data_IF_276681046160
#
_entry.id   IF_276681046160
#
_cell.length_a   1.000
_cell.length_b   1.000
_cell.length_c   1.000
_cell.angle_alpha   90.00
_cell.angle_beta   90.00
_cell.angle_gamma   90.00
#
_symmetry.space_group_name_H-M   'P 1'
#
loop_
_entity.id
_entity.type
_entity.pdbx_description
1 polymer ?
#
# COMPACT_ATOMS: atom_id res chain seq x y z
N UNK A 1 12.49 22.38 2.67
CA UNK A 1 12.80 20.95 2.21
C UNK A 1 13.34 19.87 3.80
N UNK A 2 12.06 19.21 3.77
CA UNK A 2 12.21 18.51 4.85
C UNK A 2 12.78 17.37 4.39
N UNK A 3 14.13 16.89 4.96
CA UNK A 3 15.07 15.53 4.52
C UNK A 3 14.09 14.42 5.35
N UNK A 4 13.24 14.02 5.52
CA UNK A 4 13.26 12.28 6.21
C UNK A 4 14.25 11.75 5.60
N UNK A 5 14.97 11.59 6.52
CA UNK A 5 16.25 10.73 6.63
C UNK A 5 15.39 9.15 7.66
N UNK A 6 14.41 8.59 6.90
CA UNK A 6 13.92 7.36 7.45
C UNK A 6 15.20 6.01 7.54
N UNK A 7 16.50 6.04 8.33
CA UNK A 7 17.61 5.44 8.04
C UNK A 7 17.76 4.51 9.45
N UNK A 8 16.36 4.64 9.90
CA UNK A 8 16.30 3.86 11.41
C UNK A 8 16.17 2.20 10.87
N UNK A 9 16.83 1.50 10.30
CA UNK A 9 16.97 0.17 9.59
C UNK A 9 18.51 -0.09 9.62
N UNK A 10 18.74 -1.09 10.31
CA UNK A 10 19.99 -2.04 10.29
C UNK A 10 20.30 -2.54 9.48
N UNK A 11 19.92 -2.17 8.41
CA UNK A 11 19.77 -2.98 7.13
C UNK A 11 20.98 -2.25 5.84
N UNK A 12 21.80 -2.40 5.98
CA UNK A 12 23.49 -1.89 5.05
C UNK A 12 22.75 -2.07 3.61
N UNK A 13 22.63 -0.87 3.10
CA UNK A 13 22.41 -0.70 1.12
C UNK A 13 23.74 -1.16 1.38
N UNK A 14 23.56 -2.17 0.31
CA UNK A 14 25.00 -2.83 -0.20
C UNK A 14 25.40 -1.44 -1.32
N UNK A 15 25.72 -0.69 -0.68
CA UNK A 15 26.65 0.31 -1.89
C UNK A 15 28.01 -0.92 -2.21
N UNK A 16 27.84 -0.60 -3.60
CA UNK A 16 28.91 -1.01 -4.93
C UNK A 16 30.10 -1.65 -3.90
N UNK A 17 30.57 -2.63 -4.31
CA UNK A 17 31.90 -3.48 -3.31
C UNK A 17 32.87 -2.29 -3.87
N UNK A 18 33.56 -1.88 -2.43
CA UNK A 18 34.38 -0.93 -2.47
C UNK A 18 35.30 -2.01 -3.04
N UNK A 19 35.65 -1.94 -4.10
CA UNK A 19 37.23 -2.08 -4.96
C UNK A 19 38.30 -1.67 -4.36
N UNK A 20 38.91 -1.70 -3.06
CA UNK A 20 40.32 -0.51 -3.32
C UNK A 20 41.11 -1.22 -4.35
N UNK A 21 41.64 -0.41 -4.32
CA UNK A 21 42.22 -0.29 -6.02
C UNK A 21 43.86 -0.63 -5.17
N UNK A 22 44.28 -2.37 -6.05
CA UNK A 22 45.19 -2.69 -6.13
C UNK A 22 46.55 -1.54 -6.89
N UNK A 23 47.22 -0.89 -5.87
CA UNK A 23 48.58 -0.65 -6.50
C UNK A 23 49.77 -1.91 -6.89
N UNK A 24 50.63 -1.93 -8.20
CA UNK A 24 51.05 -2.55 -8.48
C UNK A 24 50.52 -3.88 -9.16
N UNK A 25 50.69 -4.21 -10.75
CA UNK A 25 50.54 -4.99 -11.28
C UNK A 25 51.24 -6.55 -11.17
N UNK A 26 49.77 -7.33 -10.89
CA UNK A 26 50.48 -8.72 -11.45
C UNK A 26 49.09 -9.63 -11.86
N UNK A 27 48.73 -10.40 -12.98
CA UNK A 27 47.42 -10.42 -13.48
C UNK A 27 47.69 -12.15 -12.96
N UNK A 28 46.48 -12.26 -11.77
CA UNK A 28 46.08 -13.78 -11.74
C UNK A 28 45.17 -13.60 -10.71
N UNK A 29 44.46 -14.18 -11.65
CA UNK A 29 42.88 -14.46 -11.11
C UNK A 29 42.62 -13.93 -9.69
N UNK A 30 41.23 -12.81 -9.84
CA UNK A 30 40.57 -12.81 -8.64
C UNK A 30 39.96 -13.72 -8.13
N UNK A 31 40.76 -14.52 -7.32
CA UNK A 31 40.54 -15.14 -6.30
C UNK A 31 39.13 -15.55 -5.69
N UNK A 32 38.04 -16.06 -6.27
CA UNK A 32 36.66 -15.98 -5.66
C UNK A 32 36.41 -16.43 -4.02
N UNK A 33 37.44 -17.15 -3.62
CA UNK A 33 37.41 -16.90 -2.04
C UNK A 33 38.03 -15.89 -1.38
N UNK A 34 38.36 -15.04 -2.05
CA UNK A 34 39.01 -13.46 -1.15
C UNK A 34 36.89 -12.38 -1.34
N UNK A 35 36.28 -12.67 -1.66
CA UNK A 35 35.19 -12.13 -1.73
C UNK A 35 34.04 -12.59 -0.79
N UNK A 36 34.54 -11.74 0.00
CA UNK A 36 33.46 -11.49 1.79
C UNK A 36 34.15 -10.90 2.59
N UNK A 37 33.20 -9.85 3.22
CA UNK A 37 34.02 -9.27 4.27
C UNK A 37 33.02 -10.29 5.77
N UNK A 38 35.21 -10.25 6.46
CA UNK A 38 35.34 -11.27 7.65
C UNK A 38 34.69 -10.30 9.06
N UNK A 39 34.32 -11.24 9.51
CA UNK A 39 34.26 -10.79 11.37
C UNK A 39 35.31 -9.66 11.60
N UNK A 40 35.15 -8.60 11.87
CA UNK A 40 36.34 -7.66 12.59
C UNK A 40 36.95 -7.85 13.86
N UNK A 41 36.17 -9.31 14.66
CA UNK A 41 36.92 -9.44 15.75
C UNK A 41 37.97 -10.49 15.87
N UNK A 42 39.37 -10.14 16.16
CA UNK A 42 40.12 -10.70 16.17
C UNK A 42 40.40 -12.43 16.44
N UNK A 43 39.48 -12.57 16.93
CA UNK A 43 39.21 -14.41 17.30
C UNK A 43 38.01 -15.49 16.84
N UNK A 44 37.27 -14.59 16.12
CA UNK A 44 36.28 -15.07 15.58
C UNK A 44 36.60 -15.35 13.60
N UNK A 45 37.26 -14.08 12.69
CA UNK A 45 37.85 -14.03 11.54
C UNK A 45 36.14 -14.86 10.65
N UNK A 46 35.39 -15.24 11.04
CA UNK A 46 33.83 -15.57 10.17
C UNK A 46 34.00 -15.60 8.35
N UNK A 47 33.70 -16.29 7.91
CA UNK A 47 33.63 -15.81 6.44
C UNK A 47 31.88 -15.97 6.25
N UNK A 48 31.63 -15.81 4.95
CA UNK A 48 29.96 -15.92 4.82
C UNK A 48 29.23 -15.40 5.61
N UNK A 49 28.83 -14.94 6.36
CA UNK A 49 27.84 -14.23 7.05
C UNK A 49 27.20 -12.92 6.75
N UNK A 50 25.74 -12.57 7.10
CA UNK A 50 25.07 -11.37 6.59
C UNK A 50 25.86 -10.54 7.35
N UNK A 51 26.45 -9.48 6.68
CA UNK A 51 27.22 -8.15 7.88
C UNK A 51 26.85 -8.15 8.38
N UNK A 52 26.34 -7.31 9.97
CA UNK A 52 25.81 -6.72 10.72
C UNK A 52 26.82 -5.55 10.84
N UNK A 53 26.57 -4.18 11.07
CA UNK A 53 27.32 -2.95 11.23
C UNK A 53 26.47 -2.55 12.84
N UNK A 54 28.06 -2.41 13.62
CA UNK A 54 27.88 -2.09 14.59
C UNK A 54 27.75 -0.28 14.86
N UNK A 55 26.66 0.20 15.54
CA UNK A 55 26.19 1.77 14.86
C UNK A 55 27.48 2.38 15.94
N UNK A 56 27.79 1.74 17.14
CA UNK A 56 28.46 2.56 18.16
C UNK A 56 30.19 2.51 17.04
N UNK A 57 31.24 1.85 17.19
CA UNK A 57 32.15 1.60 16.17
C UNK A 57 32.28 1.55 14.93
N UNK A 58 30.87 1.18 14.68
CA UNK A 58 30.74 1.37 12.46
C UNK A 58 31.95 -0.07 12.12
N UNK A 59 32.44 -0.73 13.04
CA UNK A 59 32.57 -1.98 12.36
C UNK A 59 32.10 -2.88 11.96
N UNK A 60 32.29 -4.10 10.97
CA UNK A 60 31.19 -5.50 10.90
C UNK A 60 31.48 -6.57 11.37
N UNK A 61 30.58 -6.84 11.54
CA UNK A 61 30.76 -8.38 12.71
C UNK A 61 29.06 -9.12 12.16
N UNK A 62 29.25 -11.05 12.06
CA UNK A 62 28.33 -11.98 12.29
C UNK A 62 27.64 -11.80 13.38
N UNK A 63 26.63 -12.91 13.08
CA UNK A 63 25.31 -12.61 13.63
C UNK A 63 25.55 -12.98 15.53
N UNK A 64 26.65 -13.41 15.74
CA UNK A 64 26.92 -13.95 17.19
C UNK A 64 28.04 -12.69 18.11
N UNK A 65 28.47 -11.93 16.64
CA UNK A 65 29.24 -10.72 17.24
C UNK A 65 28.52 -9.30 17.18
N UNK A 66 27.10 -9.31 16.68
CA UNK A 66 26.46 -8.19 16.33
C UNK A 66 25.90 -6.69 17.20
N UNK A 67 26.29 -7.40 18.95
CA UNK A 67 25.74 -6.69 19.91
C UNK A 67 27.11 -6.05 20.93
N UNK A 68 27.07 -4.60 21.00
CA UNK A 68 28.35 -3.83 21.47
C UNK A 68 28.84 -4.68 22.82
N UNK A 69 28.06 -5.47 23.68
CA UNK A 69 28.74 -6.65 24.39
C UNK A 69 29.72 -8.01 23.75
N UNK A 70 29.03 -8.54 23.09
CA UNK A 70 29.92 -9.50 22.20
C UNK A 70 30.68 -9.30 21.38
N UNK A 71 31.05 -8.34 20.84
CA UNK A 71 32.66 -7.85 20.54
C UNK A 71 33.18 -6.69 21.32
N UNK A 72 33.01 -7.08 22.93
CA UNK A 72 33.56 -5.84 23.02
C UNK A 72 33.98 -4.48 22.63
N UNK A 73 33.12 -3.67 22.22
CA UNK A 73 32.82 -2.54 21.53
C UNK A 73 33.83 -1.77 22.08
N UNK A 74 34.67 -1.05 21.18
CA UNK A 74 35.65 0.47 22.34
C UNK A 74 34.60 1.47 22.12
N UNK A 75 33.69 1.48 21.34
CA UNK A 75 33.44 3.16 21.74
C UNK A 75 31.26 2.75 22.15
N UNK A 76 30.95 1.67 23.13
CA UNK A 76 30.05 1.22 23.71
C UNK A 76 28.91 2.61 24.40
N UNK A 77 28.01 2.07 24.22
CA UNK A 77 26.85 3.31 24.08
C UNK A 77 27.11 4.62 23.66
N UNK A 78 27.88 5.05 22.84
CA UNK A 78 27.95 6.05 21.67
C UNK A 78 26.31 6.21 21.21
N UNK A 79 26.19 4.84 20.43
CA UNK A 79 24.55 5.16 19.71
C UNK A 79 23.60 5.55 20.31
N UNK A 80 24.00 4.54 21.87
CA UNK A 80 22.44 5.34 22.94
C UNK A 80 22.16 6.70 22.77
N UNK A 81 23.96 7.16 23.65
CA UNK A 81 23.54 8.73 23.52
C UNK A 81 23.48 9.54 22.33
N UNK A 82 23.79 9.29 20.93
CA UNK A 82 23.24 10.17 19.91
C UNK A 82 22.11 10.05 19.96
N UNK A 83 21.58 9.00 19.86
CA UNK A 83 20.00 8.68 19.91
C UNK A 83 19.01 9.84 21.36
N UNK A 84 19.38 9.64 22.15
CA UNK A 84 19.16 10.38 23.33
C UNK A 84 19.15 11.69 23.25
N UNK A 85 20.25 12.01 22.74
CA UNK A 85 20.34 13.86 21.97
C UNK A 85 19.42 14.10 21.21
N UNK A 86 19.41 12.94 19.73
CA UNK A 86 18.42 13.08 18.52
C UNK A 86 16.85 13.34 19.40
N UNK A 87 16.56 12.45 20.32
CA UNK A 87 14.97 12.88 21.17
C UNK A 87 15.18 14.05 22.26
N UNK A 88 16.14 14.87 22.79
CA UNK A 88 15.77 15.71 23.12
C UNK A 88 16.07 16.55 21.90
N UNK A 89 16.56 16.98 21.35
CA UNK A 89 16.81 17.90 20.16
C UNK A 89 14.93 17.98 19.24
N UNK A 90 14.33 16.80 19.16
CA UNK A 90 12.43 16.98 19.03
C UNK A 90 11.83 17.79 19.31
N UNK A 91 11.69 19.25 18.73
CA UNK A 91 10.66 20.15 19.20
C UNK A 91 9.89 19.23 19.48
N UNK A 92 8.81 20.00 20.65
CA UNK A 92 7.38 19.53 21.18
C UNK A 92 6.54 19.40 19.76
N UNK A 93 5.24 18.30 20.30
CA UNK A 93 4.22 18.54 18.67
C UNK A 93 3.73 19.90 18.58
N UNK A 94 4.27 20.59 18.15
CA UNK A 94 3.20 22.11 18.20
C UNK A 94 3.90 23.50 17.89
N UNK A 95 5.40 22.83 18.45
CA UNK A 95 6.52 23.86 18.72
C UNK A 95 6.74 24.58 17.66
N UNK A 96 6.87 25.78 17.50
CA UNK A 96 6.83 26.75 16.17
C UNK A 96 5.20 26.90 14.91
N UNK A 97 4.63 26.33 15.06
CA UNK A 97 3.40 26.54 14.60
C UNK A 97 2.13 27.28 15.68
N UNK A 98 2.55 28.54 15.43
CA UNK A 98 1.81 30.02 15.87
C UNK A 98 0.61 29.62 15.05
N UNK A 99 -0.61 29.94 16.25
CA UNK A 99 -2.07 29.56 15.82
C UNK A 99 -2.40 30.77 15.05
N UNK A 100 -1.58 31.88 13.77
CA UNK A 100 -2.11 32.77 13.68
C UNK A 100 -1.65 33.77 12.52
N UNK A 101 -1.95 31.78 11.51
CA UNK A 101 -2.34 32.63 10.17
C UNK A 101 -3.48 31.45 9.10
N UNK A 102 -4.13 30.76 9.52
CA UNK A 102 -5.08 30.22 8.84
C UNK A 102 -6.66 30.26 9.18
N UNK A 103 -6.62 31.28 10.29
CA UNK A 103 -7.90 31.55 10.85
C UNK A 103 -8.28 32.74 10.25
N UNK A 104 -8.45 33.01 8.95
CA UNK A 104 -9.63 33.86 8.35
C UNK A 104 -10.77 33.86 8.95
N UNK A 105 -11.20 34.79 9.77
CA UNK A 105 -12.32 35.12 10.35
C UNK A 105 -13.49 34.96 9.68
N UNK A 106 -14.38 33.75 9.08
CA UNK A 106 -15.72 34.00 8.59
C UNK A 106 -17.03 33.62 9.27
N UNK A 107 -17.92 34.30 8.40
CA UNK A 107 -18.89 33.62 8.84
C UNK A 107 -19.75 32.04 8.83
N UNK A 108 -20.37 32.32 9.78
CA UNK A 108 -21.08 30.35 9.52
C UNK A 108 -21.85 30.63 8.15
N UNK A 109 -21.30 29.50 7.58
CA UNK A 109 -21.78 29.25 6.35
C UNK A 109 -23.65 28.88 6.03
N UNK A 110 -24.56 28.74 7.24
CA UNK A 110 -25.53 28.80 7.67
C UNK A 110 -26.30 30.10 7.47
N UNK A 111 -27.56 29.99 6.88
CA UNK A 111 -28.02 31.00 6.52
C UNK A 111 -28.55 32.06 7.46
N UNK A 112 -29.41 31.10 8.53
CA UNK A 112 -29.93 31.44 9.61
C UNK A 112 -28.49 32.15 10.87
N UNK A 113 -27.43 31.82 10.76
CA UNK A 113 -26.18 32.03 11.58
C UNK A 113 -25.32 32.88 11.55
N UNK A 114 -25.54 34.20 12.62
CA UNK A 114 -24.71 34.84 12.41
C UNK A 114 -23.47 34.87 12.95
N UNK A 115 -22.93 33.59 13.56
CA UNK A 115 -21.78 33.54 14.60
C UNK A 115 -20.24 33.69 13.48
N UNK A 116 -19.47 34.37 14.12
CA UNK A 116 -18.14 34.48 13.15
C UNK A 116 -17.21 33.25 13.63
N UNK A 117 -16.57 32.79 12.76
CA UNK A 117 -15.89 31.21 12.97
C UNK A 117 -14.81 31.69 12.96
N UNK A 118 -13.88 30.59 13.59
CA UNK A 118 -12.45 31.33 13.84
C UNK A 118 -11.58 32.45 14.08
N UNK A 119 -12.80 32.58 15.84
CA UNK A 119 -12.30 33.00 16.77
C UNK A 119 -11.44 32.25 17.79
N UNK A 120 -11.07 32.24 18.62
CA UNK A 120 -9.85 31.39 19.97
C UNK A 120 -11.58 30.50 20.44
N UNK A 121 -12.37 31.61 20.63
CA UNK A 121 -13.22 30.94 21.41
C UNK A 121 -14.45 29.98 20.40
N UNK A 122 -14.59 29.90 19.24
CA UNK A 122 -15.40 29.69 18.28
C UNK A 122 -14.59 28.94 16.99
N UNK A 123 -13.79 28.14 17.68
CA UNK A 123 -13.24 27.13 16.32
C UNK A 123 -14.87 26.91 15.27
N UNK A 124 -13.99 26.76 13.81
CA UNK A 124 -14.83 26.55 12.56
C UNK A 124 -14.53 24.80 12.50
N UNK A 125 -16.27 24.17 12.34
CA UNK A 125 -16.08 22.75 11.81
C UNK A 125 -16.23 22.78 10.42
N UNK A 126 -15.70 21.90 9.36
CA UNK A 126 -15.65 21.42 8.30
C UNK A 126 -16.71 20.67 7.56
N UNK A 127 -17.42 20.95 6.95
CA UNK A 127 -18.56 19.91 7.09
C UNK A 127 -18.11 18.87 5.50
N UNK A 128 -17.90 17.60 5.39
CA UNK A 128 -17.32 17.09 4.29
C UNK A 128 -18.18 16.74 3.27
N UNK A 129 -19.35 16.97 3.24
CA UNK A 129 -20.49 16.52 2.83
C UNK A 129 -20.42 18.00 1.56
N UNK A 130 -20.90 19.10 1.88
CA UNK A 130 -21.09 20.71 1.57
C UNK A 130 -19.69 21.45 1.15
N UNK A 131 -19.03 20.81 1.93
CA UNK A 131 -17.27 21.82 2.09
C UNK A 131 -17.43 23.21 2.46
N UNK A 132 -18.34 23.45 3.27
CA UNK A 132 -18.67 24.47 3.71
C UNK A 132 -18.51 24.51 5.69
N UNK A 133 -17.71 25.74 5.73
CA UNK A 133 -17.57 25.95 7.79
C UNK A 133 -18.35 26.45 8.40
N UNK A 134 -19.10 25.82 9.43
CA UNK A 134 -19.80 25.88 10.34
C UNK A 134 -19.34 26.32 11.89
N UNK A 135 -20.02 26.95 11.89
CA UNK A 135 -20.01 26.89 14.06
C UNK A 135 -20.60 25.44 14.94
N UNK A 136 -20.04 25.65 16.00
CA UNK A 136 -20.10 24.50 17.09
C UNK A 136 -21.88 23.89 17.41
N UNK A 137 -22.56 25.09 16.92
CA UNK A 137 -24.05 24.47 16.48
C UNK A 137 -24.47 24.55 15.73
N UNK A 138 -23.89 24.63 14.27
CA UNK A 138 -24.22 24.03 13.09
C UNK A 138 -23.04 22.99 12.31
N UNK A 139 -22.58 22.19 13.67
CA UNK A 139 -21.37 21.28 12.96
C UNK A 139 -22.00 19.80 12.70
N UNK A 140 -23.10 19.99 12.88
CA UNK A 140 -23.56 18.62 12.22
C UNK A 140 -24.54 18.62 10.95
N UNK A 141 -24.51 17.65 9.87
CA UNK A 141 -25.28 17.66 8.96
C UNK A 141 -27.34 18.25 8.81
N UNK A 142 -27.56 17.91 10.33
CA UNK A 142 -29.11 17.79 10.69
C UNK A 142 -29.02 19.25 11.25
N UNK A 143 -27.75 20.00 11.60
CA UNK A 143 -28.35 21.55 12.18
C UNK A 143 -27.83 22.30 10.96
N UNK A 144 -27.66 22.15 9.44
CA UNK A 144 -27.35 22.99 8.54
C UNK A 144 -28.17 21.95 7.31
N UNK A 145 -28.48 22.99 5.76
CA UNK A 145 -28.96 22.31 4.65
C UNK A 145 -27.74 21.96 3.82
N UNK A 146 -27.24 21.07 4.10
CA UNK A 146 -26.63 20.12 3.74
C UNK A 146 -26.46 19.64 2.27
N UNK A 147 -27.95 19.34 2.12
CA UNK A 147 -28.18 19.02 1.04
C UNK A 147 -28.58 19.97 -0.75
N UNK A 148 -28.91 21.13 -0.14
CA UNK A 148 -29.33 22.02 -0.55
C UNK A 148 -27.85 23.30 -1.31
N UNK A 149 -27.26 22.86 -0.73
CA UNK A 149 -26.11 23.75 -1.16
C UNK A 149 -24.99 22.90 -1.90
N UNK A 150 -24.91 23.42 -3.23
CA UNK A 150 -23.59 22.97 -4.40
C UNK A 150 -22.59 23.01 -3.01
N UNK A 151 -21.76 21.54 -3.51
CA UNK A 151 -20.72 21.42 -2.92
C UNK A 151 -19.50 22.40 -3.71
N UNK A 152 -18.92 23.36 -3.07
CA UNK A 152 -17.33 24.04 -3.24
C UNK A 152 -15.89 23.20 -4.02
N UNK A 153 -16.34 23.99 -5.47
CA UNK A 153 -15.47 22.84 -6.15
C UNK A 153 -16.49 22.23 -7.22
N UNK A 154 -17.36 21.66 -7.25
CA UNK A 154 -18.06 21.17 -8.39
C UNK A 154 -18.39 22.04 -9.19
N UNK A 155 -17.29 21.99 -10.19
CA UNK A 155 -17.64 23.21 -11.66
C UNK A 155 -19.57 22.08 -12.23
N UNK A 156 -20.32 23.06 -12.40
CA UNK A 156 -21.09 22.16 -13.12
C UNK A 156 -21.12 21.89 -14.34
N UNK A 157 -21.16 20.61 -15.00
CA UNK A 157 -20.08 20.03 -15.99
C UNK A 157 -21.77 20.12 -17.02
N UNK A 158 -21.63 20.85 -17.95
CA UNK A 158 -22.61 21.00 -18.92
C UNK A 158 -22.93 19.57 -19.48
N UNK A 159 -24.62 19.59 -19.49
CA UNK A 159 -25.39 18.61 -20.31
C UNK A 159 -25.11 17.08 -21.27
N UNK A 160 -24.46 18.45 -22.18
CA UNK A 160 -23.75 17.90 -23.40
C UNK A 160 -22.47 16.84 -22.60
N UNK A 161 -21.69 17.28 -21.81
CA UNK A 161 -20.73 15.98 -21.42
C UNK A 161 -21.21 15.16 -20.71
N UNK A 162 -22.07 15.33 -19.81
CA UNK A 162 -22.68 14.25 -19.49
C UNK A 162 -23.48 13.19 -20.58
N UNK A 163 -23.83 13.10 -21.28
CA UNK A 163 -24.42 12.39 -22.58
C UNK A 163 -23.08 11.73 -23.37
N UNK A 164 -22.52 12.04 -23.66
CA UNK A 164 -21.37 11.96 -24.65
C UNK A 164 -20.27 10.86 -23.63
N UNK A 165 -20.23 11.25 -22.18
CA UNK A 165 -19.29 10.22 -21.51
C UNK A 165 -20.15 8.47 -21.28
N UNK A 166 -21.55 8.87 -21.33
CA UNK A 166 -22.30 7.87 -20.98
C UNK A 166 -22.54 6.69 -22.31
N UNK A 167 -22.07 7.74 -23.48
CA UNK A 167 -22.06 6.75 -25.03
C UNK A 167 -20.59 6.08 -24.76
N UNK A 168 -19.81 6.71 -25.07
CA UNK A 168 -18.56 6.13 -24.51
C UNK A 168 -18.33 5.09 -23.46
N UNK A 169 -18.99 5.28 -22.55
CA UNK A 169 -19.38 4.19 -21.59
C UNK A 169 -19.76 2.86 -21.56
N UNK A 170 -20.99 2.74 -22.98
CA UNK A 170 -21.64 1.79 -23.39
C UNK A 170 -20.88 0.85 -24.44
N UNK A 171 -20.22 1.78 -25.18
CA UNK A 171 -19.31 0.97 -26.21
C UNK A 171 -18.11 0.34 -25.55
N UNK A 172 -17.73 0.80 -24.48
CA UNK A 172 -16.42 0.27 -23.97
C UNK A 172 -16.72 -1.25 -23.11
N UNK A 173 -18.11 -1.04 -22.46
CA UNK A 173 -18.79 -2.00 -21.81
C UNK A 173 -19.24 -3.28 -22.99
N UNK A 174 -19.53 -3.00 -24.24
CA UNK A 174 -20.06 -4.12 -25.27
C UNK A 174 -18.37 -5.05 -25.52
N UNK A 175 -17.25 -4.26 -25.76
CA UNK A 175 -15.85 -4.14 -25.82
C UNK A 175 -15.53 -5.61 -25.10
N UNK A 176 -15.56 -5.20 -23.63
CA UNK A 176 -15.10 -6.17 -22.75
C UNK A 176 -16.20 -7.27 -22.51
N UNK A 177 -17.39 -7.03 -23.21
CA UNK A 177 -18.14 -8.76 -22.75
C UNK A 177 -17.67 -9.65 -24.36
N UNK A 178 -17.41 -9.01 -25.69
CA UNK A 178 -16.70 -9.90 -26.24
C UNK A 178 -15.54 -10.73 -26.04
N UNK A 179 -14.76 -9.52 -25.40
CA UNK A 179 -13.18 -9.94 -25.12
C UNK A 179 -13.73 -11.12 -23.68
N UNK A 180 -14.50 -11.23 -23.07
CA UNK A 180 -14.56 -11.89 -21.98
C UNK A 180 -14.96 -13.88 -22.65
N UNK A 181 -15.46 -13.55 -23.60
CA UNK A 181 -15.87 -14.74 -24.38
C UNK A 181 -15.40 -15.32 -25.22
N UNK A 182 -14.13 -14.92 -25.54
CA UNK A 182 -13.00 -15.60 -26.07
C UNK A 182 -12.41 -16.22 -25.15
N UNK A 183 -11.73 -15.47 -24.18
CA UNK A 183 -11.18 -15.77 -23.04
C UNK A 183 -11.38 -16.97 -22.46
N UNK A 184 -12.99 -17.28 -21.99
CA UNK A 184 -13.65 -18.57 -21.72
C UNK A 184 -13.45 -19.95 -22.85
N UNK A 185 -13.53 -19.48 -23.68
CA UNK A 185 -13.14 -20.87 -24.61
C UNK A 185 -11.57 -21.40 -24.58
N UNK A 186 -10.51 -20.40 -24.40
CA UNK A 186 -9.25 -20.70 -24.06
C UNK A 186 -9.00 -21.44 -22.95
N UNK A 187 -9.64 -20.97 -21.90
CA UNK A 187 -9.61 -21.82 -20.15
C UNK A 187 -10.19 -22.94 -20.51
N UNK A 188 -11.01 -23.42 -21.41
CA UNK A 188 -11.55 -24.72 -21.62
C UNK A 188 -10.78 -25.83 -22.40
N UNK A 189 -9.98 -25.30 -22.86
CA UNK A 189 -8.82 -26.23 -23.77
C UNK A 189 -7.59 -26.79 -23.23
N UNK A 190 -6.99 -26.43 -22.23
CA UNK A 190 -6.53 -26.54 -21.45
C UNK A 190 -6.33 -26.99 -19.57
N UNK A 191 -6.59 -28.11 -19.54
CA UNK A 191 -6.33 -28.86 -18.19
C UNK A 191 -6.48 -30.40 -18.39
N UNK A 192 -5.09 -30.84 -17.46
CA UNK A 192 -5.18 -32.12 -17.62
C UNK A 192 -5.62 -32.07 -15.83
N UNK A 193 -6.44 -33.72 -15.35
CA UNK A 193 -6.63 -33.68 -14.06
C UNK A 193 -5.74 -34.47 -12.90
N UNK A 194 -4.89 -33.91 -11.89
CA UNK A 194 -3.90 -35.09 -11.52
C UNK A 194 -4.82 -35.68 -10.15
N UNK A 195 -4.46 -37.34 -10.15
CA UNK A 195 -5.20 -37.83 -8.90
C UNK A 195 -4.03 -38.01 -7.89
N UNK A 196 -4.82 -37.96 -6.46
CA UNK A 196 -4.19 -37.70 -4.67
C UNK A 196 -2.94 -38.86 -4.34
N UNK A 197 -2.42 -38.22 -3.52
CA UNK A 197 -1.75 -39.38 -2.59
C UNK A 197 -1.42 -38.71 -1.25
N UNK A 198 -1.47 -38.69 -0.83
CA UNK A 198 -0.79 -38.94 1.11
C UNK A 198 -0.53 -37.13 2.12
N UNK A 199 -1.11 -37.11 3.22
CA UNK A 199 -0.74 -36.74 4.12
C UNK A 199 -0.53 -35.25 4.49
N UNK A 200 -0.41 -34.41 3.46
CA UNK A 200 -0.05 -32.93 3.38
C UNK A 200 -1.31 -32.64 3.13
N UNK A 201 -2.56 -33.15 3.21
CA UNK A 201 -3.80 -32.62 2.79
C UNK A 201 -4.27 -32.01 3.62
N UNK A 202 -4.25 -32.16 5.23
CA UNK A 202 -4.97 -31.32 6.22
C UNK A 202 -4.77 -30.10 6.09
N UNK A 203 -3.43 -29.42 5.74
CA UNK A 203 -3.25 -28.35 5.13
C UNK A 203 -3.72 -27.62 3.80
N UNK A 204 -3.75 -28.67 3.14
CA UNK A 204 -3.90 -28.28 1.14
C UNK A 204 -5.72 -28.35 1.50
N UNK A 205 -6.42 -28.74 1.96
CA UNK A 205 -8.38 -28.70 2.33
C UNK A 205 -8.53 -27.54 2.22
N UNK A 206 -7.61 -26.29 3.51
CA UNK A 206 -8.25 -25.08 3.72
C UNK A 206 -7.78 -24.55 2.64
N UNK A 207 -7.25 -24.69 1.58
CA UNK A 207 -6.65 -23.68 0.51
C UNK A 207 -7.31 -23.80 -0.79
N UNK A 208 -7.52 -22.61 -1.62
CA UNK A 208 -7.98 -22.50 -2.57
C UNK A 208 -7.18 -21.74 -3.68
N UNK A 209 -6.95 -22.41 -4.57
CA UNK A 209 -6.13 -22.44 -5.90
C UNK A 209 -6.89 -21.22 -7.03
N UNK A 210 -6.52 -20.08 -6.78
CA UNK A 210 -7.27 -19.15 -7.77
C UNK A 210 -6.07 -18.30 -8.84
N UNK A 211 -6.59 -17.93 -9.93
CA UNK A 211 -5.86 -17.34 -10.54
C UNK A 211 -6.23 -16.03 -10.77
N UNK A 212 -4.56 -15.64 -10.58
CA UNK A 212 -5.18 -13.50 -10.13
C UNK A 212 -4.15 -13.06 -11.33
N UNK A 213 -5.22 -12.34 -12.24
CA UNK A 213 -4.95 -11.18 -13.54
C UNK A 213 -4.79 -9.87 -12.93
N UNK A 214 -3.86 -9.23 -13.14
CA UNK A 214 -4.08 -7.68 -13.04
C UNK A 214 -4.46 -7.11 -13.87
N UNK A 215 -5.53 -6.12 -14.26
CA UNK A 215 -5.54 -5.30 -15.54
C UNK A 215 -4.52 -4.17 -15.84
N UNK A 216 -4.21 -4.61 -17.74
CA UNK A 216 -2.98 -3.61 -17.61
C UNK A 216 -2.78 -2.14 -18.13
N UNK A 217 -4.00 -2.00 -17.55
CA UNK A 217 -3.88 -0.31 -17.46
C UNK A 217 -3.66 0.40 -15.68
N UNK A 218 -3.18 -0.68 -15.15
CA UNK A 218 -3.15 -0.61 -13.53
C UNK A 218 -1.69 -1.26 -13.50
N UNK A 219 -0.90 -1.61 -14.80
CA UNK A 219 -0.12 -2.41 -14.60
C UNK A 219 1.31 -1.50 -14.87
N UNK A 220 1.65 -0.81 -14.32
CA UNK A 220 3.36 -1.03 -14.22
C UNK A 220 4.21 -2.56 -13.74
N UNK A 221 3.46 -3.35 -13.46
CA UNK A 221 3.81 -4.29 -12.69
C UNK A 221 4.43 -5.52 -14.11
N UNK A 222 5.98 -6.38 -13.44
CA UNK A 222 6.70 -7.03 -14.38
C UNK A 222 6.13 -8.41 -14.92
N UNK A 223 4.88 -8.43 -13.99
CA UNK A 223 4.25 -10.21 -14.54
C UNK A 223 3.43 -9.79 -13.98
N UNK A 224 2.01 -9.84 -15.21
CA UNK A 224 0.60 -9.46 -15.65
C UNK A 224 -0.51 -10.67 -14.59
N UNK A 225 -0.30 -12.12 -14.77
CA UNK A 225 -0.29 -13.25 -14.46
C UNK A 225 0.08 -13.84 -13.32
N UNK A 226 -0.53 -14.37 -12.23
CA UNK A 226 0.02 -15.38 -11.62
C UNK A 226 -0.61 -16.30 -10.64
N UNK A 227 -0.31 -17.43 -10.59
CA UNK A 227 -1.02 -18.51 -10.01
C UNK A 227 -0.85 -18.67 -8.51
N UNK A 228 -2.27 -18.42 -7.26
CA UNK A 228 -1.83 -18.62 -6.10
C UNK A 228 -2.93 -18.82 -5.25
N UNK A 229 -2.07 -19.45 -4.14
CA UNK A 229 -2.96 -20.44 -2.75
C UNK A 229 -3.09 -19.48 -2.12
N UNK A 230 -4.87 -19.56 -1.80
CA UNK A 230 -5.29 -19.03 -0.66
C UNK A 230 -5.93 -19.60 0.41
N UNK A 231 -6.08 -19.02 1.80
CA UNK A 231 -7.32 -19.91 2.55
C UNK A 231 -8.25 -19.39 2.17
N UNK A 232 -9.41 -20.29 2.39
CA UNK A 232 -10.49 -20.68 2.26
C UNK A 232 -11.29 -19.45 3.47
N UNK A 233 -10.59 -19.52 4.74
CA UNK A 233 -11.17 -19.15 5.34
C UNK A 233 -11.04 -17.58 5.43
N UNK A 234 -10.03 -17.05 4.49
CA UNK A 234 -9.81 -15.22 4.00
C UNK A 234 -11.15 -14.82 3.63
N UNK A 235 -10.83 -13.45 4.29
CA UNK A 235 -11.95 -12.47 3.70
C UNK A 235 -11.24 -11.82 1.97
N UNK A 236 -12.27 -11.43 1.26
CA UNK A 236 -11.57 -10.79 -0.39
C UNK A 236 -10.95 -9.64 -0.15
N UNK A 237 -11.20 -8.77 1.32
CA UNK A 237 -9.86 -7.59 1.37
C UNK A 237 -8.49 -8.38 0.98
N UNK A 238 -8.28 -9.29 2.76
CA UNK A 238 -7.11 -10.02 2.71
C UNK A 238 -6.57 -10.82 1.66
N UNK A 239 -7.48 -10.95 0.78
CA UNK A 239 -6.73 -12.07 -0.60
C UNK A 239 -6.64 -10.77 -1.79
N UNK A 240 -7.31 -9.33 -1.99
CA UNK A 240 -6.76 -8.47 -2.24
C UNK A 240 -5.51 -7.65 -2.16
N UNK A 241 -4.90 -7.96 -0.74
CA UNK A 241 -3.98 -7.41 -0.50
C UNK A 241 -2.51 -8.19 -0.63
N UNK A 242 -3.49 -9.40 -0.45
CA UNK A 242 -1.89 -10.30 -0.78
C UNK A 242 -1.87 -10.31 -2.09
N UNK A 243 -3.02 -10.67 -3.13
CA UNK A 243 -2.75 -11.17 -4.36
C UNK A 243 -1.70 -9.22 -4.84
N UNK A 244 -2.22 -8.00 -4.17
CA UNK A 244 -1.63 -6.82 -4.63
C UNK A 244 0.14 -7.08 -4.16
N UNK A 245 0.22 -7.59 -3.52
CA UNK A 245 1.94 -7.74 -2.94
C UNK A 245 2.41 -8.39 -3.74
N UNK A 246 1.71 -9.75 -4.16
CA UNK A 246 2.52 -10.55 -4.80
C UNK A 246 2.69 -10.01 -6.58
N UNK A 247 1.59 -9.72 -7.10
CA UNK A 247 1.86 -9.31 -8.30
C UNK A 247 2.25 -7.38 -8.18
N UNK A 248 3.19 -6.84 -6.97
CA UNK A 248 3.63 -5.93 -7.05
C UNK A 248 2.80 -4.61 -7.55
N UNK A 249 1.16 -4.61 -7.30
CA UNK A 249 0.22 -3.62 -7.09
C UNK A 249 0.12 -2.85 -6.37
N UNK A 250 0.37 -1.62 -5.82
CA UNK A 250 0.42 -0.71 -4.88
C UNK A 250 -1.12 -0.54 -4.35
N UNK A 251 -1.46 -1.02 -3.09
CA UNK A 251 -2.58 -0.99 -2.82
C UNK A 251 -3.00 0.20 -1.90
N UNK A 252 -3.41 1.34 -2.01
CA UNK A 252 -3.38 2.58 -1.38
C UNK A 252 -5.03 2.76 -1.02
N UNK A 253 -5.84 1.76 -0.86
CA UNK A 253 -7.14 1.44 -0.50
C UNK A 253 -7.82 2.07 1.27
N UNK A 254 -6.64 2.22 1.38
CA UNK A 254 -6.52 2.79 2.77
C UNK A 254 -6.17 4.05 3.59
N UNK A 255 -5.79 4.96 2.32
CA UNK A 255 -4.93 6.34 2.19
C UNK A 255 -5.35 7.22 1.22
N UNK A 256 -6.28 6.59 0.11
CA UNK A 256 -6.88 6.89 -0.41
C UNK A 256 -8.53 7.24 -0.41
N UNK A 257 -9.23 8.57 -0.37
CA UNK A 257 -10.50 8.25 -0.18
C UNK A 257 -11.45 8.39 -1.74
N UNK A 258 -10.43 8.62 -2.52
CA UNK A 258 -10.83 8.45 -3.94
C UNK A 258 -11.29 6.78 -4.60
N UNK A 259 -12.58 7.26 -5.03
CA UNK A 259 -13.10 5.70 -6.02
C UNK A 259 -12.05 5.08 -7.01
N UNK A 260 -11.23 6.54 -8.11
CA UNK A 260 -10.45 6.40 -8.82
C UNK A 260 -9.04 5.38 -8.37
N UNK A 261 -8.72 5.50 -7.28
CA UNK A 261 -7.54 4.87 -6.31
C UNK A 261 -8.13 3.55 -5.89
N UNK A 262 -9.03 3.39 -5.97
CA UNK A 262 -9.49 1.88 -5.13
C UNK A 262 -9.55 0.24 -6.05
N UNK A 263 -8.61 -0.20 -5.27
CA UNK A 263 -8.71 -1.73 -5.85
C UNK A 263 -9.68 -2.28 -5.38
N UNK A 264 -10.38 -3.14 -6.31
CA UNK A 264 -11.12 -4.22 -6.18
C UNK A 264 -11.09 -5.85 -6.92
N UNK A 265 -11.63 -6.58 -6.52
CA UNK A 265 -11.97 -7.89 -6.73
C UNK A 265 -12.80 -8.04 -7.73
N UNK A 266 -12.90 -8.35 -8.97
CA UNK A 266 -13.67 -8.94 -9.92
C UNK A 266 -13.56 -10.23 -9.97
N UNK A 267 -15.03 -10.94 -9.97
CA UNK A 267 -14.58 -12.28 -10.07
C UNK A 267 -15.12 -12.77 -11.39
N UNK A 268 -14.14 -13.86 -12.54
CA UNK A 268 -14.78 -13.80 -14.07
C UNK A 268 -16.21 -14.93 -13.74
N UNK A 269 -16.33 -15.74 -13.21
CA UNK A 269 -16.86 -16.83 -13.25
C UNK A 269 -18.30 -16.13 -12.66
N UNK A 270 -18.41 -15.53 -11.44
CA UNK A 270 -19.32 -15.64 -10.98
C UNK A 270 -20.08 -14.14 -11.59
N UNK A 271 -19.38 -13.35 -12.54
CA UNK A 271 -19.57 -12.11 -13.37
C UNK A 271 -19.69 -10.72 -12.35
N UNK A 272 -19.66 -10.51 -10.84
CA UNK A 272 -19.69 -9.68 -9.68
C UNK A 272 -18.52 -9.83 -9.53
N UNK A 273 -18.50 -8.10 -9.08
CA UNK A 273 -17.76 -7.77 -8.17
C UNK A 273 -17.64 -8.22 -6.82
N UNK A 274 -16.84 -8.29 -6.03
CA UNK A 274 -16.76 -8.91 -4.12
C UNK A 274 -16.26 -7.77 -3.58
N UNK A 275 -17.19 -8.08 -3.00
CA UNK A 275 -17.25 -6.93 -1.04
C UNK A 275 -16.26 -7.41 -0.47
N UNK A 276 -15.59 -6.58 0.15
CA UNK A 276 -14.02 -6.75 1.00
C UNK A 276 -14.11 -7.33 2.13
N UNK A 277 -15.51 -7.62 2.49
CA UNK A 277 -15.95 -8.20 3.99
C UNK A 277 -16.63 -9.80 3.79
N UNK A 278 -16.96 -9.99 2.57
CA UNK A 278 -17.45 -11.82 1.92
C UNK A 278 -16.45 -12.19 2.21
N UNK A 279 -16.57 -13.64 2.55
CA UNK A 279 -15.61 -14.68 2.88
C UNK A 279 -15.44 -15.54 1.60
N UNK A 280 -14.15 -15.58 0.94
CA UNK A 280 -13.82 -16.55 -0.13
C UNK A 280 -14.56 -17.57 -0.68
N UNK A 281 -14.46 -18.79 0.66
CA UNK A 281 -14.94 -20.05 0.50
C UNK A 281 -16.44 -19.99 0.15
N UNK A 282 -17.21 -19.00 0.16
CA UNK A 282 -18.92 -19.06 -0.24
C UNK A 282 -18.62 -18.85 -1.66
N UNK A 283 -18.32 -17.87 -2.36
CA UNK A 283 -18.51 -17.18 -3.71
C UNK A 283 -17.18 -17.89 -4.98
N UNK A 284 -16.03 -17.96 -4.10
CA UNK A 284 -14.98 -18.39 -4.95
C UNK A 284 -14.83 -20.17 -4.86
N UNK A 285 -14.74 -21.10 -5.37
CA UNK A 285 -13.93 -22.37 -6.19
C UNK A 285 -12.38 -22.70 -6.48
N UNK A 286 -12.19 -23.79 -6.70
CA UNK A 286 -10.89 -23.88 -6.68
C UNK A 286 -10.93 -23.92 -8.55
N UNK A 287 -9.96 -23.28 -8.62
CA UNK A 287 -9.78 -22.70 -10.45
C UNK A 287 -9.87 -21.63 -10.94
N UNK A 288 -11.11 -20.57 -9.92
CA UNK A 288 -11.47 -19.34 -10.13
C UNK A 288 -10.48 -18.27 -10.41
N UNK A 289 -11.30 -17.60 -11.57
CA UNK A 289 -9.91 -16.31 -11.77
C UNK A 289 -10.50 -15.14 -11.22
N UNK A 290 -9.45 -14.36 -10.70
CA UNK A 290 -10.16 -13.30 -9.83
C UNK A 290 -9.20 -12.00 -10.56
N UNK A 291 -9.80 -10.94 -10.51
CA UNK A 291 -9.01 -9.42 -11.71
C UNK A 291 -8.76 -8.78 -10.58
N UNK A 292 -8.02 -7.83 -10.63
CA UNK A 292 -7.46 -6.48 -9.66
C UNK A 292 -7.83 -5.54 -10.38
N UNK A 293 -8.91 -4.86 -10.19
CA UNK A 293 -8.96 -3.33 -10.95
C UNK A 293 -9.31 -2.39 -10.04
N UNK A 294 -8.47 -1.56 -10.44
CA UNK A 294 -8.40 -0.19 -10.46
C UNK A 294 -9.56 0.94 -11.30
N UNK A 295 -10.07 1.95 -9.55
CA UNK A 295 -11.01 2.68 -10.00
C UNK A 295 -12.56 2.64 -10.49
N UNK A 296 -13.43 1.13 -10.49
CA UNK A 296 -14.22 1.25 -10.46
C UNK A 296 -14.76 1.50 -9.31
N UNK A 297 -16.18 1.86 -9.92
CA UNK A 297 -17.19 3.05 -8.86
C UNK A 297 -17.79 1.62 -8.42
N UNK A 298 -18.46 2.09 -7.26
CA UNK A 298 -19.48 0.64 -6.50
C UNK A 298 -20.12 0.01 -7.31
N UNK A 299 -20.17 -1.56 -7.49
CA UNK A 299 -21.46 -2.32 -8.18
C UNK A 299 -22.53 -1.81 -7.89
N UNK A 300 -22.94 -1.34 -9.49
CA UNK A 300 -24.52 -0.93 -9.14
C UNK A 300 -25.24 -2.07 -8.36
N UNK A 301 -25.96 -1.59 -7.22
CA UNK A 301 -27.03 -2.39 -6.31
C UNK A 301 -28.04 -2.70 -7.12
N UNK A 302 -28.11 -4.06 -7.42
CA UNK A 302 -29.12 -4.89 -8.39
C UNK A 302 -30.33 -4.39 -7.44
N UNK A 303 -31.16 -3.75 -7.85
CA UNK A 303 -32.52 -3.20 -7.82
C UNK A 303 -33.16 -4.33 -8.24
N UNK A 304 -34.15 -4.99 -7.89
CA UNK A 304 -35.16 -5.86 -8.17
C UNK A 304 -35.62 -5.40 -9.18
N UNK A 305 -35.63 -6.08 -10.58
CA UNK A 305 -37.05 -6.01 -11.55
C UNK A 305 -37.44 -7.90 -11.60
#
# INVERSE_FOLDING_TARGET
MSNNDSSDTSYVKMSTADVASPSSGTSAGTDASLVGKHCQLEYCNQLDFLPFLCQSCHKTFCLDHRSESSHNCACAGAWAERRRLAQLARPSAGEGKRMRELVSQKPCADDACKTIIGTSLVPGVHCPSCNRDYCLKHRLAEDHDCKSKVPIGARAASAATAAAMQASAKSALERFKLWGKTKREEAARSLPKPKPSTAAQRVIAKRIYLYVEAESETAKAKIPKGEFFYNKEWVVGRVLDAAARSLQVQNINNQSSKEEDRLRVFHVEGGRMLEFNEKIEKVLVNGNTIVLLRGVGPPPDLIEM
#
